data_IF_232986523154
#
_entry.id   IF_232986523154
#
_cell.length_a   1.000
_cell.length_b   1.000
_cell.length_c   1.000
_cell.angle_alpha   90.00
_cell.angle_beta   90.00
_cell.angle_gamma   90.00
#
_symmetry.space_group_name_H-M   'P 1'
#
loop_
_entity.id
_entity.type
_entity.pdbx_description
1 polymer ?
#
# COMPACT_ATOMS: atom_id res chain seq x y z
N UNK A 1 64.51 8.67 21.62
CA UNK A 1 63.81 7.70 21.17
C UNK A 1 62.68 7.42 22.57
N UNK A 2 62.29 7.23 23.28
CA UNK A 2 61.60 7.03 24.20
C UNK A 2 60.61 7.76 23.85
N UNK A 3 60.19 9.46 23.78
CA UNK A 3 59.17 10.20 23.40
C UNK A 3 58.47 9.69 22.16
N UNK A 4 59.18 9.33 20.77
CA UNK A 4 58.94 9.35 19.75
C UNK A 4 57.92 7.80 19.73
N UNK A 5 58.52 6.77 19.99
CA UNK A 5 57.84 5.57 20.30
C UNK A 5 56.40 5.78 21.07
N UNK A 6 56.65 7.30 22.52
CA UNK A 6 54.78 7.27 23.10
C UNK A 6 54.11 8.10 21.81
N UNK A 7 54.64 8.88 21.14
CA UNK A 7 53.92 9.46 19.91
C UNK A 7 53.07 8.48 19.06
N UNK A 8 53.98 7.57 18.78
CA UNK A 8 53.41 6.48 18.09
C UNK A 8 52.75 5.60 18.11
N UNK A 9 52.52 4.93 19.85
CA UNK A 9 51.47 4.48 20.08
C UNK A 9 50.27 5.17 20.02
N UNK A 10 50.16 6.76 20.84
CA UNK A 10 49.16 7.46 21.02
C UNK A 10 48.18 7.66 19.51
N UNK A 11 49.05 7.59 18.67
CA UNK A 11 48.71 7.97 16.93
C UNK A 11 47.92 6.58 16.61
N UNK A 12 48.13 5.46 16.82
CA UNK A 12 47.75 4.25 16.42
C UNK A 12 46.60 3.68 17.30
N UNK A 13 45.87 4.40 18.35
CA UNK A 13 44.71 4.55 19.07
C UNK A 13 43.30 5.28 18.53
N UNK A 14 43.64 5.68 17.52
CA UNK A 14 42.38 6.61 17.28
C UNK A 14 42.05 6.53 15.90
N UNK A 15 42.56 5.12 15.04
CA UNK A 15 41.98 4.69 13.89
C UNK A 15 40.98 3.94 13.65
N UNK A 16 40.68 2.78 14.88
CA UNK A 16 39.49 2.45 14.74
C UNK A 16 38.25 2.67 15.14
N UNK A 17 37.49 4.16 14.96
CA UNK A 17 36.21 4.83 15.67
C UNK A 17 35.42 5.20 14.10
N UNK A 18 36.03 4.93 12.81
CA UNK A 18 35.28 5.29 11.55
C UNK A 18 34.52 3.75 11.42
N UNK A 19 33.57 3.38 12.73
CA UNK A 19 32.29 2.68 12.65
C UNK A 19 31.48 2.86 11.61
N UNK A 20 31.65 2.53 10.46
CA UNK A 20 30.60 2.50 9.45
C UNK A 20 29.29 1.86 10.19
N UNK A 21 28.38 3.47 10.68
CA UNK A 21 27.38 3.16 10.42
C UNK A 21 26.56 2.97 9.17
N UNK A 22 26.19 2.03 8.70
CA UNK A 22 25.53 1.40 8.00
C UNK A 22 23.93 2.40 8.34
N UNK A 23 24.08 3.57 7.43
CA UNK A 23 22.82 4.38 7.75
C UNK A 23 21.99 3.13 7.26
N UNK A 24 20.98 2.47 7.70
CA UNK A 24 19.84 2.01 7.22
C UNK A 24 19.08 3.30 6.44
N UNK A 25 19.52 3.39 5.51
CA UNK A 25 18.30 4.28 4.58
C UNK A 25 17.27 3.25 4.48
N UNK A 26 16.13 4.21 5.59
CA UNK A 26 14.61 3.40 5.52
C UNK A 26 14.56 3.86 4.07
N UNK A 27 13.85 3.30 2.96
CA UNK A 27 13.72 3.01 1.80
C UNK A 27 12.60 3.07 2.03
N UNK A 28 11.90 4.27 2.17
CA UNK A 28 10.51 4.80 2.24
C UNK A 28 9.62 4.30 0.74
N UNK A 29 9.69 2.55 1.07
CA UNK A 29 8.27 2.64 0.04
C UNK A 29 6.98 2.83 -0.38
N UNK A 30 6.57 2.76 -1.24
CA UNK A 30 5.28 2.70 -1.46
C UNK A 30 4.33 1.24 -0.93
N UNK A 31 3.16 1.45 -0.23
CA UNK A 31 2.41 0.87 0.26
C UNK A 31 1.58 0.01 -0.85
N UNK A 32 1.24 -1.30 -0.94
CA UNK A 32 0.52 -1.24 -1.77
C UNK A 32 -0.67 -2.05 -1.20
N UNK A 33 -1.83 -2.42 -1.24
CA UNK A 33 -2.87 -3.19 -0.85
C UNK A 33 -3.40 -4.32 -1.68
N UNK A 34 -3.33 -5.81 -1.76
CA UNK A 34 -4.04 -7.05 -2.12
C UNK A 34 -4.54 -7.45 -1.55
N UNK A 35 -5.44 -8.61 -2.09
CA UNK A 35 -6.32 -9.69 -1.34
C UNK A 35 -4.98 -10.36 -0.67
N UNK A 36 -5.17 -11.21 0.03
CA UNK A 36 -4.85 -12.51 0.99
C UNK A 36 -5.45 -13.35 0.35
N UNK A 37 -4.50 -14.38 -0.62
CA UNK A 37 -5.30 -15.76 -0.78
C UNK A 37 -5.24 -16.69 0.28
N UNK A 38 -4.68 -16.96 1.52
CA UNK A 38 -4.88 -17.13 2.17
C UNK A 38 -6.10 -17.38 3.40
N UNK A 39 -7.19 -17.41 3.21
CA UNK A 39 -8.40 -16.41 4.16
C UNK A 39 -8.13 -17.58 4.63
N UNK A 40 -7.53 -18.05 6.01
CA UNK A 40 -7.80 -18.61 6.92
C UNK A 40 -8.80 -17.55 8.34
N UNK A 41 -9.69 -18.13 8.63
CA UNK A 41 -10.87 -17.64 9.95
C UNK A 41 -10.27 -16.10 10.93
N UNK A 42 -9.14 -15.92 10.91
CA UNK A 42 -8.39 -15.24 11.81
C UNK A 42 -7.44 -14.31 10.88
N UNK A 43 -7.22 -14.21 9.35
CA UNK A 43 -6.24 -13.46 8.66
C UNK A 43 -6.96 -12.67 8.07
N UNK A 44 -6.01 -11.40 7.70
CA UNK A 44 -6.68 -10.31 7.19
C UNK A 44 -6.85 -10.54 5.92
N UNK A 45 -8.02 -10.17 4.80
CA UNK A 45 -8.19 -10.32 3.63
C UNK A 45 -7.67 -9.54 2.66
N UNK A 46 -7.02 -8.38 3.32
CA UNK A 46 -6.10 -7.05 2.42
C UNK A 46 -5.20 -7.24 3.01
N UNK A 47 -4.53 -7.32 2.64
CA UNK A 47 -2.57 -7.24 2.69
C UNK A 47 -1.92 -6.10 2.45
N UNK A 48 -0.83 -5.57 2.89
CA UNK A 48 -0.01 -4.63 1.91
C UNK A 48 1.33 -5.18 1.77
N UNK A 49 1.45 -4.94 0.60
CA UNK A 49 2.93 -5.44 -0.12
C UNK A 49 3.61 -3.61 0.02
N UNK A 50 4.83 -3.54 0.36
CA UNK A 50 6.02 -2.40 0.17
C UNK A 50 6.84 -2.72 -1.25
N UNK A 51 6.59 -1.49 -1.99
CA UNK A 51 7.63 -1.71 -3.05
C UNK A 51 8.44 -0.28 -2.98
N UNK A 52 9.60 -0.71 -3.69
CA UNK A 52 10.67 0.45 -4.17
C UNK A 52 9.92 1.49 -5.08
N UNK A 53 9.55 2.68 -5.27
CA UNK A 53 9.28 3.72 -6.32
C UNK A 53 10.18 5.04 -6.46
N UNK A 54 11.15 3.99 -6.92
CA UNK A 54 12.55 5.05 -7.79
C UNK A 54 11.91 5.93 -8.41
N UNK A 55 12.20 6.90 -8.48
CA UNK A 55 11.47 7.71 -10.40
C UNK A 55 10.42 7.76 -10.10
N UNK A 56 9.32 7.16 -9.47
CA UNK A 56 7.62 7.49 -9.67
C UNK A 56 7.45 8.14 -8.54
N UNK A 57 8.03 8.28 -7.79
CA UNK A 57 7.24 8.63 -6.17
C UNK A 57 6.48 9.51 -5.96
N UNK A 58 6.60 10.90 -7.16
CA UNK A 58 5.90 12.48 -6.77
C UNK A 58 4.77 12.10 -7.77
N UNK A 59 4.93 11.34 -8.83
CA UNK A 59 3.58 11.07 -9.57
C UNK A 59 2.35 9.92 -9.07
N UNK A 60 1.52 10.29 -8.10
CA UNK A 60 0.74 9.50 -7.87
C UNK A 60 0.21 8.41 -9.21
N UNK A 61 -0.29 8.88 -10.42
CA UNK A 61 -0.67 8.09 -11.81
C UNK A 61 0.08 6.99 -12.09
N UNK A 62 1.38 7.82 -12.23
CA UNK A 62 2.37 6.44 -12.54
C UNK A 62 2.47 5.18 -11.43
N UNK A 63 2.47 5.92 -10.28
CA UNK A 63 1.84 4.70 -9.33
C UNK A 63 0.68 3.95 -8.95
N UNK A 64 -0.29 4.88 -8.97
CA UNK A 64 -1.17 3.72 -9.45
C UNK A 64 -1.25 2.91 -10.52
N UNK A 65 -0.44 2.98 -11.82
CA UNK A 65 -0.54 2.59 -12.90
C UNK A 65 0.33 0.92 -12.89
N UNK A 66 1.32 1.49 -11.87
CA UNK A 66 2.29 0.33 -11.88
C UNK A 66 1.31 -1.06 -10.46
N UNK A 67 0.93 -0.11 -9.64
CA UNK A 67 -0.71 -0.62 -8.84
C UNK A 67 -1.28 -1.35 -9.44
N UNK A 68 -2.05 -1.15 -10.70
CA UNK A 68 -2.82 -2.05 -11.53
C UNK A 68 -2.21 -3.40 -12.01
N UNK A 69 -0.71 -3.12 -12.29
CA UNK A 69 -0.35 -4.27 -12.75
C UNK A 69 -0.07 -5.91 -12.10
N UNK A 70 -0.63 -5.53 -10.77
CA UNK A 70 -0.70 -6.52 -10.17
C UNK A 70 0.25 -6.97 -8.88
N UNK A 71 0.21 -7.58 -8.25
CA UNK A 71 1.40 -7.97 -6.89
C UNK A 71 2.44 -8.38 -7.80
N UNK A 72 3.55 -7.95 -6.83
CA UNK A 72 4.94 -8.86 -7.34
C UNK A 72 5.68 -9.95 -6.20
N UNK A 73 5.39 -9.51 -5.60
CA UNK A 73 5.28 -10.69 -4.61
C UNK A 73 4.51 -11.93 -4.37
N UNK A 74 5.52 -13.18 -4.59
CA UNK A 74 4.48 -14.56 -4.83
C UNK A 74 3.26 -14.58 -3.11
N UNK A 75 2.15 -15.15 -3.53
CA UNK A 75 1.79 -15.87 -2.31
C UNK A 75 -0.02 -14.81 -2.17
N UNK A 76 0.35 -13.44 -3.16
CA UNK A 76 -0.44 -12.42 -3.13
C UNK A 76 -1.26 -12.25 -4.26
N UNK A 77 -2.50 -12.25 -4.25
CA UNK A 77 -4.05 -12.24 -5.63
C UNK A 77 -4.20 -11.07 -5.32
N UNK A 78 -4.22 -11.07 -7.28
CA UNK A 78 -4.44 -9.74 -7.81
C UNK A 78 -6.17 -10.13 -8.54
N UNK A 79 -6.91 -9.34 -7.51
CA UNK A 79 -8.48 -9.82 -7.78
C UNK A 79 -9.13 -8.82 -9.12
N UNK A 80 -8.45 -7.21 -9.26
CA UNK A 80 -8.20 -6.78 -10.96
C UNK A 80 -7.81 -6.87 -11.87
N UNK A 81 -8.88 -7.65 -12.96
CA UNK A 81 -8.78 -7.85 -14.30
C UNK A 81 -7.46 -7.24 -14.41
N UNK A 82 -6.47 -7.99 -15.28
CA UNK A 82 -5.29 -7.78 -15.28
C UNK A 82 -4.52 -6.65 -16.82
N UNK A 83 -5.73 -6.31 -17.30
CA UNK A 83 -5.91 -5.65 -19.01
C UNK A 83 -6.57 -4.66 -18.47
N UNK A 84 -6.92 -4.15 -16.95
CA UNK A 84 -7.73 -2.84 -15.97
C UNK A 84 -6.43 -1.89 -16.75
N UNK A 85 -6.89 -0.60 -17.11
CA UNK A 85 -5.89 0.45 -16.67
C UNK A 85 -6.66 1.47 -16.23
N UNK A 86 -6.14 2.30 -15.96
CA UNK A 86 -6.06 3.61 -15.14
C UNK A 86 -6.12 4.98 -16.37
N UNK A 87 -7.74 5.38 -16.20
CA UNK A 87 -7.83 6.51 -17.14
C UNK A 87 -7.89 7.81 -16.70
N UNK A 88 -8.53 8.21 -15.75
CA UNK A 88 -7.94 8.90 -14.72
C UNK A 88 -8.02 9.31 -13.33
N UNK A 89 -7.38 10.03 -12.89
CA UNK A 89 -7.10 10.25 -11.40
C UNK A 89 -7.27 11.89 -10.77
N UNK A 90 -8.34 12.06 -9.80
CA UNK A 90 -8.35 13.41 -9.61
C UNK A 90 -8.60 13.40 -7.58
N UNK A 91 -8.00 14.52 -7.30
CA UNK A 91 -8.39 14.81 -5.83
C UNK A 91 -9.04 16.15 -6.15
N UNK A 92 -10.15 16.59 -5.32
CA UNK A 92 -10.86 17.67 -4.61
C UNK A 92 -11.06 17.70 -3.42
N UNK A 93 -11.68 18.89 -2.82
CA UNK A 93 -11.77 18.80 -1.79
C UNK A 93 -11.79 17.43 -0.27
N UNK A 94 -10.64 17.23 -0.46
CA UNK A 94 -9.96 15.73 0.49
C UNK A 94 -11.22 14.78 -0.12
N UNK A 95 -11.47 14.37 -1.35
CA UNK A 95 -12.14 13.07 -1.94
C UNK A 95 -10.68 12.91 -3.21
N UNK A 96 -11.28 11.69 -3.56
CA UNK A 96 -10.51 10.98 -4.31
C UNK A 96 -11.26 10.65 -5.70
N UNK A 97 -10.86 10.39 -6.80
CA UNK A 97 -11.81 9.66 -7.89
C UNK A 97 -11.08 9.12 -8.68
N UNK A 98 -10.98 7.74 -8.74
CA UNK A 98 -10.52 7.40 -9.68
C UNK A 98 -11.41 6.55 -10.52
N UNK A 99 -10.88 6.85 -12.22
CA UNK A 99 -11.40 6.34 -12.97
C UNK A 99 -10.90 5.45 -13.85
N UNK A 100 -11.05 3.85 -14.17
CA UNK A 100 -10.78 2.71 -14.77
C UNK A 100 -11.53 2.36 -16.20
N UNK A 101 -10.99 1.57 -17.11
CA UNK A 101 -11.14 1.17 -18.02
C UNK A 101 -12.74 -0.14 -17.66
N UNK A 102 -13.54 0.01 -18.70
CA UNK A 102 -14.51 -0.62 -18.54
C UNK A 102 -13.95 -2.46 -18.19
N UNK A 103 -12.91 -2.37 -18.36
CA UNK A 103 -12.81 -4.10 -17.72
C UNK A 103 -12.51 -4.50 -16.46
N UNK A 104 -12.80 -3.44 -15.59
CA UNK A 104 -12.78 -3.52 -14.42
C UNK A 104 -13.87 -4.06 -13.94
N UNK A 105 -15.16 -3.33 -14.87
CA UNK A 105 -16.97 -3.79 -14.60
C UNK A 105 -17.33 -5.14 -14.41
N UNK A 106 -15.94 -6.13 -15.06
CA UNK A 106 -16.34 -7.67 -14.82
C UNK A 106 -16.21 -8.25 -13.99
N UNK A 107 -15.76 -7.39 -13.04
CA UNK A 107 -15.81 -7.45 -11.51
C UNK A 107 -17.31 -7.78 -10.81
N UNK A 108 -17.92 -8.69 -9.81
CA UNK A 108 -18.81 -8.69 -9.25
C UNK A 108 -18.81 -9.07 -8.32
N UNK A 109 -19.70 -9.01 -7.01
CA UNK A 109 -20.01 -9.53 -5.79
C UNK A 109 -18.77 -9.26 -4.77
N UNK A 110 -18.48 -10.34 -4.42
CA UNK A 110 -17.05 -10.47 -3.31
C UNK A 110 -15.74 -9.93 -4.41
N UNK A 111 -15.42 -10.03 -5.40
CA UNK A 111 -14.46 -9.64 -5.86
C UNK A 111 -14.75 -8.45 -6.29
N UNK A 112 -15.99 -7.72 -6.53
CA UNK A 112 -16.04 -6.86 -6.63
C UNK A 112 -15.52 -5.51 -5.42
N UNK A 113 -16.18 -6.07 -4.11
CA UNK A 113 -16.14 -5.49 -3.20
C UNK A 113 -14.29 -5.30 -2.75
N UNK A 114 -13.38 -6.80 -2.63
CA UNK A 114 -12.37 -6.69 -2.50
C UNK A 114 -11.45 -5.83 -3.33
N UNK A 115 -11.59 -5.85 -4.52
CA UNK A 115 -10.91 -4.70 -5.27
C UNK A 115 -11.19 -3.83 -4.84
N UNK A 116 -12.24 -3.26 -5.35
CA UNK A 116 -12.56 -1.58 -4.45
C UNK A 116 -11.97 -1.44 -3.34
N UNK A 117 -12.04 -2.24 -2.37
CA UNK A 117 -11.64 -2.30 -0.94
C UNK A 117 -9.72 -2.03 -1.10
N UNK A 118 -9.17 -2.59 -2.04
CA UNK A 118 -7.80 -2.93 -2.10
C UNK A 118 -7.49 -1.42 -2.47
N UNK A 119 -8.37 -1.06 -3.80
CA UNK A 119 -7.99 0.30 -4.58
C UNK A 119 -8.00 1.05 -3.20
N UNK A 120 -8.89 1.60 -2.69
CA UNK A 120 -9.44 2.24 -1.63
C UNK A 120 -8.21 2.59 -0.30
N UNK A 121 -7.55 1.85 0.18
CA UNK A 121 -6.64 1.34 0.93
C UNK A 121 -5.34 1.89 0.43
N UNK A 122 -5.37 1.98 -0.95
CA UNK A 122 -3.92 2.11 -1.21
C UNK A 122 -3.94 3.31 -1.41
N UNK A 123 -4.43 4.00 -2.04
CA UNK A 123 -5.32 5.19 -2.38
C UNK A 123 -4.96 6.04 -0.99
N UNK A 124 -5.58 6.03 -0.14
CA UNK A 124 -5.81 6.59 0.99
C UNK A 124 -4.15 6.54 1.90
N UNK A 125 -3.49 5.44 2.13
CA UNK A 125 -2.24 5.12 2.22
C UNK A 125 -1.21 6.07 1.57
N UNK A 126 -1.46 6.45 0.41
CA UNK A 126 -0.69 6.94 -1.03
C UNK A 126 -0.93 8.73 -0.66
N UNK A 127 -2.29 9.13 -0.52
CA UNK A 127 -2.95 10.69 -0.73
C UNK A 127 -3.19 11.04 0.83
N UNK A 128 -3.52 10.54 1.67
CA UNK A 128 -4.31 10.96 3.18
C UNK A 128 -5.57 11.71 2.78
N UNK A 129 -6.38 10.73 1.56
CA UNK A 129 -7.62 11.58 1.31
C UNK A 129 -8.62 10.65 1.36
N UNK A 130 -9.91 10.82 1.69
CA UNK A 130 -10.90 10.32 1.76
C UNK A 130 -12.48 11.12 1.22
N UNK A 131 -13.33 10.77 1.02
CA UNK A 131 -13.49 9.10 0.40
C UNK A 131 -13.27 8.52 -1.33
N UNK A 132 -12.79 7.40 -1.39
CA UNK A 132 -12.68 7.75 -2.57
C UNK A 132 -13.72 6.91 -3.42
N UNK A 133 -13.80 7.61 -3.89
CA UNK A 133 -14.78 7.25 -5.50
C UNK A 133 -14.12 6.27 -6.84
N UNK A 134 -14.96 5.11 -6.85
CA UNK A 134 -14.12 4.24 -7.46
C UNK A 134 -15.15 4.45 -9.04
N UNK A 135 -14.95 4.52 -10.37
CA UNK A 135 -16.10 4.23 -11.16
C UNK A 135 -15.51 3.62 -12.44
N UNK A 136 -16.12 2.98 -13.48
CA UNK A 136 -15.47 2.92 -14.33
C UNK A 136 -15.80 4.21 -15.75
N UNK A 137 -14.97 3.97 -16.95
CA UNK A 137 -15.06 5.00 -18.20
C UNK A 137 -16.61 5.55 -18.63
N UNK A 138 -17.24 3.81 -19.13
CA UNK A 138 -18.08 3.97 -20.05
C UNK A 138 -19.68 3.02 -19.40
N UNK A 139 -18.80 1.87 -18.73
CA UNK A 139 -19.84 0.57 -18.28
C UNK A 139 -19.51 1.55 -16.14
N UNK A 140 -21.69 0.66 -16.00
CA UNK A 140 -21.28 0.70 -14.53
C UNK A 140 -21.20 -0.35 -14.21
N UNK A 141 -20.56 -0.53 -12.52
CA UNK A 141 -20.50 -1.44 -11.61
C UNK A 141 -21.82 -2.27 -11.21
N UNK A 142 -21.79 -3.09 -11.22
CA UNK A 142 -22.60 -4.41 -10.60
C UNK A 142 -23.69 -3.36 -9.82
N UNK A 143 -23.29 -2.81 -8.75
CA UNK A 143 -23.75 -2.29 -7.93
C UNK A 143 -23.91 -0.78 -8.15
N UNK A 144 -23.99 -0.56 -9.24
CA UNK A 144 -24.34 0.97 -9.46
C UNK A 144 -22.88 1.89 -10.31
N UNK A 145 -23.44 3.53 -10.65
CA UNK A 145 -22.78 3.78 -11.55
C UNK A 145 -21.24 4.35 -10.70
N UNK A 146 -20.76 3.93 -9.09
CA UNK A 146 -19.60 3.91 -8.73
C UNK A 146 -19.74 3.51 -7.53
N UNK A 147 -18.65 3.43 -6.74
CA UNK A 147 -18.32 2.76 -5.76
C UNK A 147 -17.58 3.83 -5.08
N UNK A 148 -18.40 4.24 -4.00
CA UNK A 148 -17.52 5.27 -2.46
C UNK A 148 -17.14 4.44 -1.41
N UNK A 149 -15.98 4.28 -0.83
CA UNK A 149 -15.37 3.90 0.24
C UNK A 149 -14.49 4.82 0.96
N UNK A 150 -14.35 4.88 2.26
CA UNK A 150 -13.45 5.47 3.34
C UNK A 150 -13.07 4.42 4.15
N UNK A 151 -12.39 4.76 5.17
CA UNK A 151 -11.88 4.17 6.10
C UNK A 151 -12.60 3.02 6.94
N UNK A 152 -14.01 4.00 7.55
CA UNK A 152 -15.08 3.09 7.92
C UNK A 152 -15.37 1.92 7.27
N UNK A 153 -15.30 2.51 5.97
CA UNK A 153 -16.04 0.89 5.04
C UNK A 153 -15.26 -0.02 5.02
N UNK A 154 -13.84 0.38 4.92
CA UNK A 154 -12.58 -0.42 5.39
C UNK A 154 -12.36 -1.61 6.66
N UNK A 155 -13.13 -1.25 7.65
CA UNK A 155 -13.19 -2.15 9.23
C UNK A 155 -13.83 -3.30 9.14
N UNK A 156 -14.51 -3.20 8.02
CA UNK A 156 -15.18 -4.96 7.79
C UNK A 156 -14.29 -5.82 6.79
N UNK A 157 -13.06 -5.05 6.94
CA UNK A 157 -11.72 -6.28 6.24
C UNK A 157 -10.71 -5.97 7.17
N UNK A 158 -10.77 -5.95 8.22
CA UNK A 158 -10.04 -5.73 9.47
C UNK A 158 -9.93 -7.29 9.98
N UNK A 159 -8.86 -7.24 11.19
CA UNK A 159 -8.94 -8.72 11.62
C UNK A 159 -10.17 -8.18 12.71
N UNK A 160 -10.71 -9.47 13.22
CA UNK A 160 -12.29 -9.44 14.13
C UNK A 160 -11.25 -9.13 15.45
N UNK A 161 -11.43 -7.89 16.10
CA UNK A 161 -11.37 -7.43 17.09
C UNK A 161 -11.52 -8.40 18.27
N UNK A 162 -10.48 -8.97 18.90
CA UNK A 162 -10.70 -10.18 19.91
C UNK A 162 -12.01 -9.57 21.05
N UNK A 163 -12.84 -10.20 21.08
CA UNK A 163 -13.96 -10.02 22.50
C UNK A 163 -13.61 -9.34 23.74
N UNK A 164 -13.47 -7.61 23.74
CA UNK A 164 -13.27 -7.33 24.99
C UNK A 164 -13.68 -8.33 25.90
N UNK A 165 -13.21 -8.96 26.91
CA UNK A 165 -13.24 -9.58 28.18
C UNK A 165 -14.13 -8.63 28.96
N UNK A 166 -15.55 -8.42 29.11
CA UNK A 166 -16.18 -7.96 30.20
C UNK A 166 -15.97 -8.15 31.34
N UNK A 167 -14.94 -7.65 32.06
CA UNK A 167 -14.60 -7.97 33.70
C UNK A 167 -15.45 -8.00 34.49
N UNK A 168 -16.26 -9.15 34.68
CA UNK A 168 -17.61 -9.73 35.61
C UNK A 168 -17.39 -8.88 36.94
N UNK A 169 -18.16 -7.78 37.63
CA UNK A 169 -18.12 -7.57 38.71
C UNK A 169 -18.36 -8.33 39.55
#
# INVERSE_FOLDING_TARGET
MKRLISIVLLLSVILPLTACKEQTQIREGVTFYYRNPNIASDSEVIIPEIREAEGIRDDIRLILREYLKGPKTDGFSHVIPSDTVLYSFSMENNEAEIVLSDEFARLSGLDLTIACACITKTVIGLCNVQPVKIRCLNTDLECGRFVVMDEDSLMLFGSPTAPTETEGV
#
